data_IF_893110869083
#
_entry.id   IF_893110869083
#
_cell.length_a   1.000
_cell.length_b   1.000
_cell.length_c   1.000
_cell.angle_alpha   90.00
_cell.angle_beta   90.00
_cell.angle_gamma   90.00
#
_symmetry.space_group_name_H-M   'P 1'
#
loop_
_entity.id
_entity.type
_entity.pdbx_description
1 polymer ?
#
# COMPACT_ATOMS: atom_id res chain seq x y z
N UNK A 1 -19.20 9.47 -18.35
CA UNK A 1 -18.75 7.90 -18.30
C UNK A 1 -18.14 7.97 -16.50
N UNK A 2 -19.07 6.66 -15.89
CA UNK A 2 -18.48 6.64 -14.56
C UNK A 2 -17.34 5.89 -14.38
N UNK A 3 -16.79 6.51 -13.20
CA UNK A 3 -15.38 6.24 -12.58
C UNK A 3 -15.70 4.78 -11.78
N UNK A 4 -15.25 3.65 -12.18
CA UNK A 4 -15.76 2.41 -11.12
C UNK A 4 -14.75 2.43 -9.81
N UNK A 5 -13.84 3.08 -10.23
CA UNK A 5 -12.90 2.75 -8.91
C UNK A 5 -12.94 3.74 -8.22
N UNK A 6 -13.16 3.80 -6.64
CA UNK A 6 -13.64 4.36 -5.61
C UNK A 6 -12.67 4.29 -3.99
N UNK A 7 -11.67 5.29 -4.36
CA UNK A 7 -10.82 5.37 -3.17
C UNK A 7 -11.02 6.59 -2.56
N UNK A 8 -11.08 6.44 -0.90
CA UNK A 8 -11.42 7.02 -0.21
C UNK A 8 -10.01 7.20 0.72
N UNK A 9 -9.61 8.19 1.39
CA UNK A 9 -8.62 8.01 2.28
C UNK A 9 -9.08 8.90 3.47
N UNK A 10 -8.40 8.05 4.45
CA UNK A 10 -8.72 9.11 5.88
C UNK A 10 -7.75 10.00 5.54
N UNK A 11 -8.70 11.42 6.26
CA UNK A 11 -8.15 12.81 5.84
C UNK A 11 -7.00 13.17 7.07
N UNK A 12 -6.42 12.53 8.00
CA UNK A 12 -5.46 12.27 8.52
C UNK A 12 -3.87 12.06 8.05
N UNK A 13 -4.33 10.99 6.83
CA UNK A 13 -2.86 10.86 5.94
C UNK A 13 -2.69 12.38 5.41
N UNK A 14 -3.33 12.70 4.76
CA UNK A 14 -3.15 13.65 3.74
C UNK A 14 -2.15 15.07 4.34
N UNK A 15 -1.93 15.01 5.77
CA UNK A 15 -0.88 15.90 6.56
C UNK A 15 0.55 14.34 6.44
N UNK A 16 0.40 13.94 6.57
CA UNK A 16 1.74 13.01 6.14
C UNK A 16 2.53 13.56 4.78
N UNK A 17 3.69 13.95 4.73
CA UNK A 17 4.22 14.05 3.78
C UNK A 17 4.67 13.12 2.83
N UNK A 18 5.45 12.10 3.30
CA UNK A 18 5.35 10.17 3.22
C UNK A 18 4.79 9.70 2.46
N UNK A 19 2.97 10.00 3.43
CA UNK A 19 2.06 9.43 2.30
C UNK A 19 1.20 9.99 0.97
N UNK A 20 1.55 11.26 1.04
CA UNK A 20 1.46 12.60 -0.03
C UNK A 20 2.23 11.97 -1.27
N UNK A 21 3.47 11.57 -0.88
CA UNK A 21 4.51 11.55 -2.01
C UNK A 21 4.61 10.13 -2.78
N UNK A 22 4.31 9.39 -1.75
CA UNK A 22 4.30 7.57 -1.86
C UNK A 22 2.41 7.70 -2.83
N UNK A 23 1.60 8.06 -2.28
CA UNK A 23 0.05 7.96 -3.02
C UNK A 23 0.39 8.87 -4.40
N UNK A 24 0.98 9.63 -4.52
CA UNK A 24 0.81 10.63 -5.70
C UNK A 24 1.93 9.69 -6.69
N UNK A 25 3.05 9.17 -6.73
CA UNK A 25 3.29 8.36 -7.19
C UNK A 25 2.85 7.03 -7.91
N UNK A 26 2.26 6.66 -6.83
CA UNK A 26 0.88 5.87 -7.37
C UNK A 26 0.15 5.43 -7.87
N UNK A 27 -0.52 6.65 -7.29
CA UNK A 27 -1.93 7.36 -8.53
C UNK A 27 -1.80 7.78 -9.64
N UNK A 28 -0.31 8.40 -10.25
CA UNK A 28 -0.07 9.09 -11.46
C UNK A 28 0.69 8.36 -12.69
N UNK A 29 0.70 6.51 -11.60
CA UNK A 29 1.73 5.72 -12.44
C UNK A 29 0.17 5.24 -13.82
N UNK A 30 0.85 5.69 -15.00
CA UNK A 30 -0.16 5.32 -16.13
C UNK A 30 -0.59 4.24 -16.34
N UNK A 31 0.67 3.07 -15.80
CA UNK A 31 0.59 1.46 -15.48
C UNK A 31 -0.52 1.31 -15.31
N UNK A 32 -1.13 1.88 -13.55
CA UNK A 32 -1.56 1.29 -12.95
C UNK A 32 -3.05 1.49 -12.98
N UNK A 33 -3.64 0.29 -12.80
CA UNK A 33 -5.24 0.70 -13.40
C UNK A 33 -5.94 0.68 -11.64
N UNK A 34 -6.29 1.91 -11.25
CA UNK A 34 -7.15 1.91 -9.89
C UNK A 34 -8.64 1.43 -9.81
N UNK A 35 -8.74 0.27 -10.69
CA UNK A 35 -10.04 -0.01 -10.95
C UNK A 35 -10.89 -0.93 -9.54
N UNK A 36 -10.36 0.24 -8.22
CA UNK A 36 -10.81 -1.24 -7.13
C UNK A 36 -11.46 0.13 -6.09
N UNK A 37 -12.07 -0.59 -5.32
CA UNK A 37 -12.77 0.23 -4.16
C UNK A 37 -12.32 -0.13 -2.90
N UNK A 38 -11.90 1.08 -2.51
CA UNK A 38 -10.95 0.96 -0.94
C UNK A 38 -11.28 2.25 -0.31
N UNK A 39 -10.95 2.11 1.00
CA UNK A 39 -10.84 3.20 2.15
C UNK A 39 -10.05 2.77 2.53
N UNK A 40 -8.70 3.62 2.39
CA UNK A 40 -7.26 3.59 3.21
C UNK A 40 -7.51 4.44 4.56
N UNK A 41 -7.36 3.85 5.20
CA UNK A 41 -7.25 4.02 6.89
C UNK A 41 -6.22 4.57 7.07
N UNK A 42 -4.86 3.58 6.70
CA UNK A 42 -3.33 3.83 7.81
C UNK A 42 -2.54 3.78 6.54
N UNK A 43 -1.89 4.50 6.85
CA UNK A 43 -0.36 4.43 5.94
C UNK A 43 1.20 3.60 6.52
N UNK A 44 1.43 2.59 5.66
CA UNK A 44 2.86 2.01 5.86
C UNK A 44 3.66 2.44 5.25
N UNK A 45 4.99 3.12 6.12
CA UNK A 45 5.99 3.41 4.94
C UNK A 45 6.94 2.76 5.84
N UNK A 46 7.38 1.47 4.79
CA UNK A 46 8.09 0.30 4.85
C UNK A 46 9.66 1.03 4.19
N UNK A 47 10.07 1.82 3.43
CA UNK A 47 10.94 2.19 2.46
C UNK A 47 12.13 2.58 3.54
N UNK A 48 13.33 1.65 2.91
CA UNK A 48 14.43 1.58 3.84
C UNK A 48 14.21 0.58 4.25
N UNK A 49 13.59 0.20 5.07
CA UNK A 49 13.68 -0.84 5.90
C UNK A 49 14.08 -2.53 5.34
N UNK A 50 14.27 -3.57 6.20
CA UNK A 50 15.14 -4.76 5.41
C UNK A 50 13.69 -5.34 5.80
N UNK A 51 13.48 -6.63 5.22
CA UNK A 51 12.27 -7.97 5.52
C UNK A 51 12.95 -8.28 7.04
N UNK A 52 12.31 -8.81 8.01
CA UNK A 52 10.58 -9.09 7.89
C UNK A 52 10.04 -7.39 8.43
N UNK A 53 10.86 -5.98 8.93
CA UNK A 53 10.41 -4.85 9.25
C UNK A 53 9.13 -4.65 8.43
N UNK A 54 8.97 -4.46 7.17
CA UNK A 54 7.84 -3.86 6.31
C UNK A 54 6.17 -4.27 6.95
N UNK A 55 6.77 -5.52 6.82
CA UNK A 55 5.26 -6.75 7.22
C UNK A 55 5.09 -6.51 8.74
N UNK A 56 5.97 -6.59 9.82
CA UNK A 56 5.67 -6.51 11.33
C UNK A 56 5.00 -5.25 11.27
N UNK A 57 5.16 -3.69 11.06
CA UNK A 57 4.39 -2.45 10.94
C UNK A 57 3.09 -2.70 9.75
N UNK A 58 2.85 -3.84 8.78
CA UNK A 58 1.75 -3.85 8.72
C UNK A 58 0.74 -4.75 9.12
N UNK A 59 1.17 -5.69 9.64
CA UNK A 59 0.53 -5.89 10.90
C UNK A 59 -0.11 -5.40 12.32
N UNK A 60 0.76 -4.30 12.79
CA UNK A 60 0.26 -3.41 13.81
C UNK A 60 -0.62 -2.58 13.16
N UNK A 61 -0.42 -1.87 11.86
CA UNK A 61 -1.32 -0.97 11.43
C UNK A 61 -3.10 -1.54 11.02
N UNK A 62 -3.01 -3.22 10.72
CA UNK A 62 -4.22 -3.77 10.28
C UNK A 62 -4.78 -3.99 12.08
N UNK A 63 -3.96 -4.62 12.84
CA UNK A 63 -4.52 -4.64 14.30
C UNK A 63 -5.78 -3.20 14.35
N UNK A 64 -5.22 -1.95 14.10
CA UNK A 64 -5.87 -1.07 14.35
C UNK A 64 -6.87 -0.40 13.58
N UNK A 65 -6.86 -1.28 12.52
CA UNK A 65 -8.02 -0.99 10.98
C UNK A 65 -9.51 -1.69 11.38
N UNK A 66 -10.44 -1.32 11.26
CA UNK A 66 -11.48 -1.73 10.97
C UNK A 66 -11.90 -2.52 9.96
N UNK A 67 -12.65 -3.40 10.32
CA UNK A 67 -13.40 -4.17 9.07
C UNK A 67 -13.62 -3.46 8.05
N UNK A 68 -13.38 -3.80 6.94
CA UNK A 68 -13.51 -2.86 5.55
C UNK A 68 -12.77 -2.20 5.02
N UNK A 69 -12.19 -1.98 5.88
CA UNK A 69 -11.05 -0.31 5.37
C UNK A 69 -9.57 -0.94 5.20
N UNK A 70 -8.94 -0.58 4.18
CA UNK A 70 -7.35 -0.88 3.90
C UNK A 70 -6.21 0.32 4.31
N UNK A 71 -5.33 -0.42 4.34
CA UNK A 71 -3.99 0.12 4.46
C UNK A 71 -3.07 0.19 3.14
N UNK A 72 -2.37 1.18 3.36
CA UNK A 72 -1.50 1.41 2.12
C UNK A 72 -0.37 0.96 3.08
N UNK A 73 0.28 0.23 1.92
CA UNK A 73 2.00 0.29 2.53
C UNK A 73 2.67 0.55 1.51
N UNK A 74 4.13 0.80 1.77
CA UNK A 74 5.32 1.26 0.91
C UNK A 74 6.88 0.31 1.75
N UNK A 75 6.72 -0.41 0.46
CA UNK A 75 8.78 -0.87 0.91
C UNK A 75 9.80 -0.92 -0.14
N UNK A 76 10.70 -1.23 -0.15
CA UNK A 76 12.14 -1.24 -1.04
C UNK A 76 12.47 -2.47 -0.94
N UNK A 77 12.17 -3.04 -0.38
CA UNK A 77 13.01 -4.63 0.10
C UNK A 77 12.28 -5.41 -0.76
N UNK A 78 12.57 -6.10 -2.37
CA UNK A 78 11.81 -6.86 -2.81
C UNK A 78 11.46 -8.50 -1.78
N UNK A 79 11.82 -8.54 -1.14
CA UNK A 79 11.60 -9.46 -0.34
C UNK A 79 10.64 -9.49 0.44
N UNK A 80 10.07 -8.37 1.16
CA UNK A 80 8.59 -8.05 1.51
C UNK A 80 7.79 -7.92 0.71
N UNK A 81 8.03 -7.35 -0.69
CA UNK A 81 6.49 -7.32 -1.26
C UNK A 81 6.60 -9.26 -1.36
N UNK A 82 7.28 -9.92 -0.98
CA UNK A 82 6.33 -11.42 -1.37
C UNK A 82 6.14 -11.87 0.34
N UNK A 83 6.36 -11.11 1.14
CA UNK A 83 6.23 -11.65 2.54
C UNK A 83 4.67 -10.83 2.78
N UNK A 84 4.60 -9.77 2.31
CA UNK A 84 3.30 -9.24 2.08
C UNK A 84 2.30 -10.16 1.87
N UNK A 85 2.28 -10.28 0.12
CA UNK A 85 1.00 -11.04 -0.04
C UNK A 85 1.48 -12.44 0.37
N UNK A 86 2.17 -13.27 0.68
CA UNK A 86 2.48 -14.26 1.73
C UNK A 86 1.16 -14.34 2.65
N UNK A 87 1.40 -13.04 3.46
CA UNK A 87 1.11 -12.78 4.54
C UNK A 87 -0.73 -13.07 4.35
N UNK A 88 -1.08 -11.58 3.18
CA UNK A 88 -1.98 -11.86 2.90
C UNK A 88 -2.70 -13.12 2.93
N UNK A 89 -2.28 -13.92 1.99
CA UNK A 89 -2.62 -15.05 1.40
C UNK A 89 -3.39 -16.27 2.76
N UNK A 90 -2.11 -15.87 3.16
CA UNK A 90 -2.32 -16.90 4.87
C UNK A 90 -3.11 -16.36 5.54
N UNK A 91 -3.66 -14.97 5.92
CA UNK A 91 -4.44 -14.34 7.26
C UNK A 91 -5.75 -14.41 6.66
N UNK A 92 -5.87 -14.28 5.44
CA UNK A 92 -7.02 -14.57 4.48
C UNK A 92 -7.50 -12.34 4.24
N UNK A 93 -6.79 -11.91 4.57
CA UNK A 93 -7.16 -10.36 3.93
C UNK A 93 -6.80 -10.33 2.38
N UNK A 94 -7.42 -9.29 1.81
CA UNK A 94 -7.22 -9.27 0.47
C UNK A 94 -5.90 -8.29 0.01
N UNK A 95 -5.39 -8.44 -0.44
CA UNK A 95 -4.61 -7.77 -1.24
C UNK A 95 -5.17 -7.02 -2.82
N UNK A 96 -5.16 -6.04 -3.16
CA UNK A 96 -6.05 -5.21 -3.69
C UNK A 96 -5.50 -4.45 -4.71
N UNK A 97 -4.12 -4.77 -4.16
CA UNK A 97 -3.42 -3.44 -5.25
C UNK A 97 -1.73 -4.28 -5.17
N UNK A 98 -1.10 -4.32 -6.15
CA UNK A 98 0.48 -5.06 -5.30
C UNK A 98 1.29 -4.80 -7.01
N UNK A 99 1.75 -3.45 -6.88
CA UNK A 99 2.49 -2.62 -8.03
C UNK A 99 4.14 -1.92 -7.70
N UNK A 100 4.93 -1.97 -8.75
CA UNK A 100 6.20 -1.74 -8.18
C UNK A 100 6.59 -0.78 -9.47
N UNK A 101 7.08 0.26 -8.81
CA UNK A 101 7.15 1.51 -9.39
C UNK A 101 8.74 2.34 -9.30
N UNK A 102 9.50 2.23 -10.45
CA UNK A 102 10.77 3.04 -9.77
C UNK A 102 10.71 4.31 -10.03
N UNK A 103 10.79 5.56 -8.90
CA UNK A 103 10.30 6.75 -8.99
C UNK A 103 11.03 7.65 -10.21
N UNK A 104 12.26 7.16 -10.58
CA UNK A 104 13.32 8.43 -11.19
C UNK A 104 13.73 7.51 -11.97
N UNK A 105 14.37 7.90 -13.73
CA UNK A 105 15.91 7.19 -14.29
C UNK A 105 16.74 7.39 -13.40
N UNK A 106 17.16 8.39 -12.47
CA UNK A 106 18.26 8.26 -12.24
C UNK A 106 18.54 7.48 -10.61
N UNK A 107 17.07 6.15 -10.22
CA UNK A 107 17.21 5.59 -9.09
C UNK A 107 17.17 4.25 -9.51
N UNK A 108 17.92 3.46 -9.23
CA UNK A 108 17.46 2.20 -9.00
C UNK A 108 16.63 1.48 -8.06
N UNK A 109 15.99 2.57 -7.03
CA UNK A 109 15.45 1.97 -5.82
C UNK A 109 13.84 1.57 -6.71
N UNK A 110 13.57 0.68 -6.43
CA UNK A 110 11.97 0.32 -7.01
C UNK A 110 11.23 0.26 -5.82
N UNK A 111 9.99 0.84 -5.69
CA UNK A 111 8.92 1.44 -4.61
C UNK A 111 7.95 -0.16 -4.98
N UNK A 112 7.70 -0.60 -3.93
CA UNK A 112 6.26 -1.67 -3.73
C UNK A 112 5.53 -1.17 -3.26
N UNK A 113 4.30 -0.76 -3.86
CA UNK A 113 2.85 -0.52 -3.19
C UNK A 113 1.91 -1.51 -2.90
N UNK A 114 1.29 -1.44 -2.05
CA UNK A 114 0.56 -2.17 -1.86
C UNK A 114 -0.43 -1.92 -1.28
N UNK A 115 -2.16 -2.61 -1.19
CA UNK A 115 -3.49 -1.80 -0.75
C UNK A 115 -3.92 -3.25 0.10
N UNK A 116 -3.92 -3.64 0.88
CA UNK A 116 -4.89 -4.74 1.71
C UNK A 116 -5.52 -4.11 2.81
N UNK A 117 -7.01 -4.94 2.25
CA UNK A 117 -8.14 -4.26 2.78
C UNK A 117 -8.10 -5.31 4.46
N UNK A 118 -8.75 -5.18 5.16
CA UNK A 118 -9.07 -5.99 6.54
C UNK A 118 -10.45 -6.64 6.10
N UNK A 119 -10.62 -7.35 5.84
CA UNK A 119 -12.22 -8.44 5.82
C UNK A 119 -12.04 -9.87 6.64
N UNK A 120 -11.41 -9.10 7.38
CA UNK A 120 -11.50 -10.47 8.32
C UNK A 120 -11.56 -10.27 9.97
#
# INVERSE_FOLDING_TARGET
MTDSSQITLNPALLSDDDFCQDWGLFHSDEHNNLNINAQIEHYVDGKGLACPMPLLKLKMALKKTALGHAVYVTATDPNSKRDIAAFCQHAGYTLMQHTSITPSENTTDTIFHSIITKNC
#
